data_IF_390247913990
#
_entry.id   IF_390247913990
#
_cell.length_a   1.000
_cell.length_b   1.000
_cell.length_c   1.000
_cell.angle_alpha   90.00
_cell.angle_beta   90.00
_cell.angle_gamma   90.00
#
_symmetry.space_group_name_H-M   'P 1'
#
loop_
_entity.id
_entity.type
_entity.pdbx_description
1 polymer ?
#
# COMPACT_ATOMS: atom_id res chain seq x y z
N UNK A 1 13.11 3.29 -3.64
CA UNK A 1 13.93 3.81 -2.71
C UNK A 1 13.31 5.08 -1.84
N UNK A 2 12.10 5.58 -2.50
CA UNK A 2 11.40 7.04 -2.01
C UNK A 2 10.45 6.50 -0.62
N UNK A 3 10.76 5.26 -0.78
CA UNK A 3 9.13 5.23 0.93
C UNK A 3 10.26 4.81 1.94
N UNK A 4 11.25 4.23 2.07
CA UNK A 4 12.26 4.89 3.41
C UNK A 4 12.35 5.19 4.10
N UNK A 5 12.18 4.98 5.77
CA UNK A 5 12.14 7.02 6.40
C UNK A 5 11.19 7.86 5.97
N UNK A 6 10.03 7.48 5.47
CA UNK A 6 8.90 7.94 4.90
C UNK A 6 7.58 7.98 6.14
N UNK A 7 7.38 9.05 6.78
CA UNK A 7 6.84 9.32 7.84
C UNK A 7 5.26 9.00 6.88
N UNK A 8 4.47 9.05 6.11
CA UNK A 8 3.87 8.33 5.49
C UNK A 8 3.62 7.07 6.09
N UNK A 9 4.81 6.25 5.59
CA UNK A 9 4.30 4.82 6.16
C UNK A 9 4.28 4.43 7.18
N UNK A 10 5.17 5.26 8.25
CA UNK A 10 4.71 4.95 9.79
C UNK A 10 3.54 5.50 10.01
N UNK A 11 3.02 6.57 9.92
CA UNK A 11 1.32 7.24 9.85
C UNK A 11 0.76 6.45 9.43
N UNK A 12 0.63 5.63 8.28
CA UNK A 12 -0.36 4.44 7.72
C UNK A 12 -0.43 2.98 8.47
N UNK A 13 1.00 2.93 8.83
CA UNK A 13 1.18 1.73 9.77
C UNK A 13 0.30 1.35 10.97
N UNK A 14 0.95 2.61 12.06
CA UNK A 14 0.15 2.85 12.78
C UNK A 14 -1.38 3.11 13.15
N UNK A 15 -2.05 3.97 11.82
CA UNK A 15 -3.39 4.00 12.23
C UNK A 15 -3.69 2.82 11.88
N UNK A 16 -3.27 1.29 11.42
CA UNK A 16 -4.16 0.27 11.03
C UNK A 16 -3.83 -0.58 12.18
N UNK A 17 -2.42 -0.30 12.77
CA UNK A 17 -2.26 -1.35 14.17
C UNK A 17 -3.03 -0.60 15.29
N UNK A 18 -3.64 0.66 14.97
CA UNK A 18 -4.40 1.11 16.53
C UNK A 18 -3.71 1.48 17.53
N UNK A 19 -4.42 2.05 18.69
CA UNK A 19 -3.79 2.08 19.85
C UNK A 19 -3.25 1.12 20.74
N UNK A 20 -3.72 -0.26 20.42
CA UNK A 20 -2.93 -1.65 21.49
C UNK A 20 -1.75 -1.97 20.47
N UNK A 21 -1.60 -1.42 19.62
CA UNK A 21 -0.36 -2.33 18.45
C UNK A 21 0.72 -1.56 18.34
N UNK A 22 0.67 -0.17 18.02
CA UNK A 22 1.39 0.67 17.23
C UNK A 22 2.55 1.34 17.95
N UNK A 23 2.48 0.92 19.42
CA UNK A 23 3.85 0.99 20.55
C UNK A 23 4.37 -0.27 21.04
N UNK A 24 3.28 -1.70 21.20
CA UNK A 24 3.58 -3.09 21.78
C UNK A 24 4.05 -4.09 20.50
N UNK A 25 4.80 -3.47 19.91
CA UNK A 25 5.36 -4.96 18.82
C UNK A 25 7.03 -5.41 19.33
N UNK A 26 7.41 -4.46 20.16
CA UNK A 26 8.81 -4.94 20.66
C UNK A 26 8.50 -6.74 20.97
N UNK A 27 9.57 -7.22 20.43
CA UNK A 27 9.93 -8.84 20.87
C UNK A 27 8.72 -9.71 20.21
N UNK A 28 7.48 -9.44 19.78
CA UNK A 28 7.00 -10.23 19.34
C UNK A 28 6.96 -10.28 18.10
N UNK A 29 6.42 -11.85 17.68
CA UNK A 29 7.17 -12.70 16.41
C UNK A 29 5.61 -12.04 15.23
N UNK A 30 6.00 -11.16 14.47
CA UNK A 30 5.40 -10.51 13.27
C UNK A 30 5.60 -11.21 12.03
N UNK A 31 4.09 -11.51 11.49
CA UNK A 31 4.13 -11.69 10.22
C UNK A 31 3.97 -10.82 9.51
N UNK A 32 4.81 -10.01 8.07
CA UNK A 32 4.39 -9.34 7.29
C UNK A 32 4.00 -9.73 5.67
N UNK A 33 2.75 -10.15 5.76
CA UNK A 33 2.13 -10.44 4.22
C UNK A 33 2.20 -9.81 3.13
N UNK A 34 2.92 -9.63 1.84
CA UNK A 34 2.96 -9.20 0.83
C UNK A 34 3.80 -7.96 1.35
N UNK A 35 4.68 -7.82 1.75
CA UNK A 35 6.17 -6.97 2.29
C UNK A 35 6.46 -6.18 1.04
N UNK A 36 6.63 -6.69 -0.28
CA UNK A 36 6.95 -6.34 -1.93
C UNK A 36 8.47 -5.57 -0.93
N UNK A 37 8.94 -4.09 -1.28
CA UNK A 37 10.67 -4.19 -1.27
C UNK A 37 10.67 -3.43 0.30
N UNK A 38 9.84 -4.08 0.96
CA UNK A 38 9.71 -3.67 2.45
C UNK A 38 9.35 -2.04 2.57
N UNK A 39 8.16 -1.44 2.09
CA UNK A 39 7.62 0.11 2.76
C UNK A 39 7.50 -0.03 4.40
N UNK A 40 6.60 -1.58 4.86
CA UNK A 40 6.29 -1.53 6.24
C UNK A 40 7.11 -2.32 6.75
N UNK A 41 8.37 -3.18 6.79
CA UNK A 41 9.18 -3.63 6.63
C UNK A 41 10.45 -3.14 7.92
N UNK A 42 11.01 -1.85 7.81
CA UNK A 42 11.92 -0.83 8.27
C UNK A 42 10.91 -0.20 9.42
N UNK A 43 9.34 0.32 9.32
CA UNK A 43 8.82 0.36 10.46
C UNK A 43 8.88 -0.77 11.06
N UNK A 44 8.39 -2.02 10.51
CA UNK A 44 8.28 -2.97 12.01
C UNK A 44 9.24 -3.42 12.66
N UNK A 45 10.43 -3.07 12.06
CA UNK A 45 11.79 -3.34 12.50
C UNK A 45 12.44 -2.49 13.83
N UNK A 46 12.35 -1.11 13.57
CA UNK A 46 12.00 0.11 14.09
C UNK A 46 11.51 -0.11 15.70
N UNK A 47 10.08 -0.85 15.25
CA UNK A 47 8.95 -0.57 16.31
C UNK A 47 9.77 -2.24 17.00
N UNK A 48 10.53 -2.87 16.59
CA UNK A 48 11.29 -3.54 17.65
C UNK A 48 10.91 -5.45 17.67
N UNK A 49 9.85 -5.38 16.25
CA UNK A 49 9.65 -6.72 16.24
C UNK A 49 10.47 -7.92 15.26
N UNK A 50 10.32 -9.05 16.00
CA UNK A 50 10.54 -10.08 15.42
C UNK A 50 9.99 -10.42 13.97
N UNK A 51 10.84 -10.36 12.81
CA UNK A 51 10.12 -10.04 11.75
C UNK A 51 9.93 -11.06 10.91
N UNK A 52 8.65 -11.49 10.11
CA UNK A 52 8.85 -12.41 8.99
C UNK A 52 8.26 -12.01 7.51
N UNK A 53 8.99 -11.36 7.13
CA UNK A 53 8.97 -10.67 5.68
C UNK A 53 8.43 -11.35 4.46
N UNK A 54 7.58 -11.30 4.08
CA UNK A 54 6.84 -12.26 2.92
C UNK A 54 6.51 -11.93 1.68
N UNK A 55 6.23 -12.03 0.61
CA UNK A 55 6.33 -11.66 -0.90
C UNK A 55 5.90 -12.88 -1.65
N UNK A 56 4.64 -12.87 -2.49
CA UNK A 56 5.16 -13.95 -3.85
C UNK A 56 6.10 -13.26 -5.16
N UNK A 57 6.33 -12.10 -4.87
CA UNK A 57 6.95 -11.96 -6.18
C UNK A 57 8.36 -11.59 -6.00
N UNK A 58 9.48 -11.73 -6.56
CA UNK A 58 10.85 -11.44 -6.28
C UNK A 58 11.15 -9.94 -6.05
N UNK A 59 10.59 -9.20 -5.64
CA UNK A 59 10.34 -7.93 -5.05
C UNK A 59 11.20 -8.58 -2.71
N UNK A 60 10.90 -9.38 -2.88
CA UNK A 60 11.74 -9.80 -1.88
C UNK A 60 13.25 -10.35 -1.60
N UNK A 61 13.82 -9.54 -2.59
CA UNK A 61 15.44 -9.64 -3.10
C UNK A 61 15.56 -8.69 -2.64
N UNK A 62 14.99 -7.25 -2.99
CA UNK A 62 14.77 -5.75 -2.94
C UNK A 62 14.47 -5.85 -1.53
N UNK A 63 13.44 -5.92 -0.91
CA UNK A 63 13.43 -6.67 0.65
C UNK A 63 14.51 -6.83 1.65
N UNK A 64 15.30 -8.02 1.23
CA UNK A 64 16.61 -8.34 1.77
C UNK A 64 17.60 -7.76 1.31
N UNK A 65 17.79 -7.08 0.39
CA UNK A 65 18.94 -6.64 0.49
C UNK A 65 19.03 -5.03 0.97
N UNK A 66 17.50 -4.31 1.38
CA UNK A 66 17.35 -3.23 2.13
C UNK A 66 17.29 -3.24 3.31
N UNK A 67 16.76 -4.95 3.98
CA UNK A 67 16.69 -5.22 5.06
C UNK A 67 17.56 -6.44 5.53
N UNK A 68 18.91 -6.89 5.78
CA UNK A 68 19.12 -8.01 5.29
C UNK A 68 18.60 -9.10 6.80
N UNK A 69 18.38 -9.94 6.42
CA UNK A 69 18.48 -11.03 6.94
C UNK A 69 18.72 -11.25 8.02
N UNK A 70 18.94 -11.51 9.64
CA UNK A 70 18.81 -11.68 10.66
C UNK A 70 18.61 -12.14 12.13
N UNK A 71 18.67 -12.29 13.31
CA UNK A 71 18.31 -13.17 14.78
C UNK A 71 16.78 -12.67 14.54
N UNK A 72 16.17 -11.36 14.06
CA UNK A 72 15.19 -10.57 13.85
C UNK A 72 14.31 -10.08 13.37
N UNK A 73 15.42 -10.66 11.55
CA UNK A 73 14.33 -10.62 10.34
C UNK A 73 14.55 -11.41 9.30
N UNK A 74 13.56 -12.60 9.30
CA UNK A 74 13.77 -13.24 8.19
C UNK A 74 12.59 -13.07 6.40
N UNK A 75 13.03 -13.20 5.69
CA UNK A 75 12.47 -12.71 4.06
C UNK A 75 12.46 -13.74 3.64
N UNK A 76 10.86 -14.30 3.00
CA UNK A 76 10.76 -15.09 2.85
C UNK A 76 10.03 -15.08 1.07
N UNK A 77 10.02 -15.91 0.06
CA UNK A 77 9.09 -15.55 -1.03
C UNK A 77 8.42 -16.52 -0.71
N UNK A 78 6.56 -16.45 -1.19
CA UNK A 78 5.77 -17.77 -0.80
C UNK A 78 4.34 -16.59 -1.26
N UNK A 79 3.61 -17.89 -1.35
CA UNK A 79 2.04 -17.64 -1.54
C UNK A 79 1.16 -17.37 -0.44
N UNK A 80 0.46 -16.02 -0.18
CA UNK A 80 -0.06 -15.88 0.76
C UNK A 80 -1.16 -17.10 1.54
N UNK A 81 -1.37 -17.47 0.38
CA UNK A 81 -3.08 -18.83 0.71
C UNK A 81 -2.19 -20.02 0.91
N UNK A 82 -0.89 -20.29 1.13
CA UNK A 82 -0.35 -21.00 0.93
C UNK A 82 1.04 -20.94 1.84
N UNK A 83 1.26 -20.25 3.11
CA UNK A 83 2.45 -19.93 4.09
C UNK A 83 2.57 -21.14 4.45
N UNK A 84 4.43 -21.53 4.46
CA UNK A 84 5.12 -22.91 4.67
C UNK A 84 5.49 -22.54 6.30
N UNK A 85 4.15 -22.26 7.09
CA UNK A 85 4.28 -22.00 8.40
C UNK A 85 3.19 -22.56 9.35
N UNK A 86 2.96 -23.16 10.23
CA UNK A 86 1.96 -24.00 11.11
C UNK A 86 0.85 -23.15 11.69
N UNK A 87 -0.38 -23.46 11.86
CA UNK A 87 -1.11 -22.34 12.45
C UNK A 87 -0.68 -21.78 14.24
N UNK A 88 -1.61 -20.75 14.37
CA UNK A 88 -1.62 -20.14 15.44
C UNK A 88 0.47 -19.82 16.02
N UNK A 89 1.26 -19.55 14.82
CA UNK A 89 2.64 -19.12 14.44
C UNK A 89 2.92 -17.67 15.24
N UNK A 90 2.11 -16.77 14.84
CA UNK A 90 2.53 -15.26 15.15
C UNK A 90 1.58 -14.93 15.97
N UNK A 91 2.33 -13.69 16.90
CA UNK A 91 1.36 -12.76 18.15
C UNK A 91 0.99 -12.20 16.75
N UNK A 92 1.15 -11.41 15.70
CA UNK A 92 0.39 -10.55 14.58
C UNK A 92 0.97 -10.91 13.70
N UNK A 93 -0.10 -10.50 12.76
CA UNK A 93 0.00 -10.93 11.34
C UNK A 93 -0.80 -9.70 10.36
N UNK A 94 0.15 -9.00 9.53
CA UNK A 94 -0.42 -7.76 9.03
C UNK A 94 -0.55 -8.15 7.66
N UNK A 95 -1.00 -8.02 7.02
CA UNK A 95 -1.10 -7.42 5.33
C UNK A 95 -2.24 -6.57 5.01
N UNK A 96 -1.30 -5.28 4.35
CA UNK A 96 -1.63 -3.98 3.97
C UNK A 96 -1.47 -3.90 2.52
N UNK A 97 -1.85 -3.37 1.81
CA UNK A 97 -2.32 -3.14 0.34
C UNK A 97 -2.26 -4.00 -0.57
N UNK A 98 -2.38 -5.72 -0.24
CA UNK A 98 -2.08 -6.59 -1.12
C UNK A 98 -3.37 -7.60 -1.16
N UNK A 99 -4.48 -7.51 -0.36
CA UNK A 99 -5.51 -8.88 0.25
C UNK A 99 -6.90 -8.40 -1.40
N UNK A 100 -6.78 -7.18 -1.59
CA UNK A 100 -7.58 -6.58 -2.94
C UNK A 100 -7.30 -7.27 -4.18
N UNK A 101 -6.19 -7.89 -3.98
CA UNK A 101 -5.50 -8.32 -5.13
C UNK A 101 -5.40 -9.73 -5.61
N UNK A 102 -5.86 -10.33 -4.32
CA UNK A 102 -6.01 -11.92 -4.13
C UNK A 102 -6.97 -12.13 -4.87
N UNK A 103 -7.14 -13.73 -5.29
CA UNK A 103 -8.36 -13.76 -5.91
C UNK A 103 -9.36 -14.28 -5.43
N UNK A 104 -9.21 -14.79 -4.23
CA UNK A 104 -10.15 -15.19 -3.03
C UNK A 104 -9.82 -14.64 -1.80
N UNK A 105 -10.24 -13.17 -1.56
CA UNK A 105 -10.72 -12.15 -0.20
C UNK A 105 -10.78 -12.77 0.97
N UNK A 106 -11.61 -13.66 0.89
CA UNK A 106 -12.26 -14.27 2.28
C UNK A 106 -11.83 -15.30 2.52
N UNK A 107 -11.50 -15.97 1.53
CA UNK A 107 -10.12 -17.37 1.44
C UNK A 107 -9.01 -16.88 1.94
N UNK A 108 -8.24 -15.51 1.58
CA UNK A 108 -6.93 -15.30 2.10
C UNK A 108 -7.06 -14.76 3.47
N UNK A 109 -8.41 -14.39 3.79
CA UNK A 109 -7.93 -13.65 5.29
C UNK A 109 -8.53 -14.88 6.56
N UNK A 110 -9.04 -15.67 5.96
CA UNK A 110 -9.32 -17.15 6.71
C UNK A 110 -7.87 -17.84 6.98
N UNK A 111 -7.32 -18.02 5.60
CA UNK A 111 -5.86 -18.72 6.01
C UNK A 111 -4.85 -17.71 6.40
N UNK A 112 -4.51 -16.52 6.38
CA UNK A 112 -3.84 -15.53 7.41
C UNK A 112 -4.17 -15.76 9.40
N UNK A 113 -5.40 -15.70 8.92
CA UNK A 113 -6.42 -15.59 10.61
C UNK A 113 -5.68 -17.24 11.19
N UNK A 114 -5.36 -18.07 10.35
CA UNK A 114 -4.97 -19.49 11.07
C UNK A 114 -4.07 -19.13 11.62
N UNK A 115 -2.68 -18.68 11.03
CA UNK A 115 -1.75 -18.50 11.53
C UNK A 115 -0.80 -17.42 12.89
N UNK A 116 -2.63 -16.97 13.12
CA UNK A 116 -2.21 -15.83 14.32
C UNK A 116 -2.52 -16.63 15.57
N UNK A 117 -1.33 -16.48 16.55
CA UNK A 117 -1.60 -17.40 17.96
C UNK A 117 -3.00 -16.79 18.71
N UNK A 118 -3.82 -17.60 19.50
CA UNK A 118 -4.61 -17.14 20.63
C UNK A 118 -4.13 -16.43 21.19
N UNK A 119 -5.26 -15.43 21.28
CA UNK A 119 -4.95 -13.60 21.33
C UNK A 119 -4.45 -12.88 20.40
N UNK A 120 -3.66 -13.37 19.58
CA UNK A 120 -3.01 -12.55 18.47
C UNK A 120 -4.29 -11.36 17.87
N UNK A 121 -3.12 -10.80 16.97
CA UNK A 121 -4.12 -9.93 15.93
C UNK A 121 -3.81 -9.94 14.74
N UNK A 122 -4.80 -10.21 13.68
CA UNK A 122 -5.02 -10.08 12.23
C UNK A 122 -4.92 -8.37 11.81
N UNK A 123 -4.21 -7.87 11.03
CA UNK A 123 -4.07 -6.27 10.38
C UNK A 123 -4.32 -6.52 9.35
N UNK A 124 -5.24 -5.81 8.55
CA UNK A 124 -5.60 -6.23 7.33
C UNK A 124 -5.92 -4.68 6.98
N UNK A 125 -5.63 -3.93 5.75
CA UNK A 125 -6.64 -2.95 4.79
C UNK A 125 -7.28 -3.46 3.70
N UNK A 126 -8.04 -2.63 3.28
CA UNK A 126 -8.85 -2.77 2.12
C UNK A 126 -9.12 -1.44 1.68
N UNK A 127 -9.28 -1.25 0.45
CA UNK A 127 -10.20 -0.27 -0.45
C UNK A 127 -11.39 0.11 0.18
N UNK A 128 -11.84 1.47 0.71
CA UNK A 128 -13.39 1.64 0.84
C UNK A 128 -13.86 1.70 -0.10
N UNK A 129 -14.79 1.54 -0.46
CA UNK A 129 -15.97 1.84 -1.22
C UNK A 129 -16.77 2.88 -1.34
N UNK A 130 -16.60 4.09 -2.26
CA UNK A 130 -16.57 5.07 -1.74
C UNK A 130 -17.72 5.18 -3.08
N UNK A 131 -18.80 5.75 -3.02
CA UNK A 131 -19.49 5.83 -4.13
C UNK A 131 -19.68 6.99 -5.07
N UNK A 132 -19.04 8.21 -4.03
CA UNK A 132 -18.60 9.31 -4.52
C UNK A 132 -17.77 9.29 -5.84
N UNK A 133 -17.03 8.19 -5.78
CA UNK A 133 -16.17 7.85 -6.94
C UNK A 133 -16.55 7.80 -8.43
N UNK A 134 -17.77 7.32 -8.31
CA UNK A 134 -18.77 6.93 -9.66
C UNK A 134 -18.77 7.99 -10.49
N UNK A 135 -18.79 9.03 -9.96
CA UNK A 135 -19.14 10.20 -10.69
C UNK A 135 -18.01 11.18 -11.29
N UNK A 136 -16.78 10.63 -10.94
CA UNK A 136 -15.25 10.94 -11.46
C UNK A 136 -15.57 10.53 -13.17
N UNK A 137 -14.84 11.55 -13.70
CA UNK A 137 -14.33 11.50 -15.27
C UNK A 137 -13.57 11.07 -15.23
N UNK A 138 -12.26 10.62 -14.60
CA UNK A 138 -11.16 9.56 -14.34
C UNK A 138 -11.43 7.80 -14.68
N UNK A 139 -12.86 7.89 -14.28
CA UNK A 139 -12.94 6.45 -14.05
C UNK A 139 -13.76 6.08 -15.76
N UNK A 140 -14.46 6.95 -16.36
CA UNK A 140 -14.70 7.03 -18.03
C UNK A 140 -13.46 6.51 -18.79
N UNK A 141 -12.29 7.55 -18.69
CA UNK A 141 -10.74 7.28 -18.64
C UNK A 141 -10.72 5.70 -18.54
N UNK A 142 -10.75 5.45 -17.09
CA UNK A 142 -10.23 3.93 -16.72
C UNK A 142 -10.81 2.68 -17.62
N UNK A 143 -12.18 2.96 -18.02
CA UNK A 143 -12.67 2.16 -18.73
C UNK A 143 -12.34 2.07 -20.37
N UNK A 144 -12.05 2.95 -20.54
CA UNK A 144 -11.30 3.28 -22.37
C UNK A 144 -9.98 2.45 -22.44
N UNK A 145 -9.54 2.97 -21.50
CA UNK A 145 -7.79 2.38 -20.82
C UNK A 145 -7.86 1.29 -20.53
N UNK A 146 -8.11 0.68 -19.95
CA UNK A 146 -8.06 -1.03 -19.69
C UNK A 146 -8.25 -1.51 -21.06
N UNK A 147 -9.33 -1.29 -22.72
CA UNK A 147 -9.27 -1.99 -23.53
C UNK A 147 -7.84 -1.61 -24.70
N UNK A 148 -6.68 -0.59 -24.00
CA UNK A 148 -5.59 -0.38 -25.16
C UNK A 148 -4.55 -0.80 -23.91
N UNK A 149 -3.50 -1.06 -25.41
CA UNK A 149 -2.22 -1.55 -25.11
C UNK A 149 -1.27 -0.57 -23.90
N UNK A 150 -0.47 -1.59 -23.10
CA UNK A 150 0.59 -0.38 -22.20
C UNK A 150 1.17 0.70 -23.57
N UNK A 151 1.93 0.40 -24.44
CA UNK A 151 2.02 1.22 -25.49
C UNK A 151 1.51 2.38 -26.05
N UNK A 152 0.14 2.09 -25.73
CA UNK A 152 -0.84 3.31 -25.92
C UNK A 152 -1.05 4.44 -24.30
N UNK A 153 -1.39 3.49 -23.56
CA UNK A 153 -1.78 3.77 -22.22
C UNK A 153 -0.94 4.97 -21.69
N UNK A 154 0.81 4.30 -21.83
CA UNK A 154 1.68 5.66 -20.59
C UNK A 154 1.97 6.48 -21.27
N UNK A 155 2.50 6.60 -22.70
CA UNK A 155 2.42 8.16 -23.68
C UNK A 155 1.14 8.79 -22.82
N UNK A 156 0.06 8.54 -23.41
CA UNK A 156 -1.61 9.09 -23.07
C UNK A 156 -2.02 9.59 -21.35
N UNK A 157 -1.51 8.69 -20.54
CA UNK A 157 -1.94 9.27 -19.20
C UNK A 157 -0.33 10.26 -18.86
N UNK A 158 0.69 9.83 -19.56
CA UNK A 158 2.23 10.62 -19.09
C UNK A 158 1.58 12.72 -19.57
N UNK A 159 0.61 12.16 -20.92
CA UNK A 159 0.67 13.30 -21.88
C UNK A 159 -0.68 14.32 -20.77
N UNK A 160 -1.99 13.49 -20.26
CA UNK A 160 -2.87 13.68 -19.48
C UNK A 160 -2.10 14.39 -17.80
N UNK A 161 -1.40 13.77 -16.96
CA UNK A 161 -0.89 14.03 -15.92
C UNK A 161 -0.35 15.70 -16.41
N UNK A 162 0.62 15.73 -17.56
CA UNK A 162 1.54 16.78 -17.48
C UNK A 162 0.31 18.05 -17.54
N UNK A 163 -0.80 17.60 -18.78
CA UNK A 163 -1.66 18.91 -18.61
C UNK A 163 -2.13 19.15 -18.15
N UNK A 164 -2.92 18.55 -16.74
CA UNK A 164 -3.96 18.29 -15.77
C UNK A 164 -3.54 19.07 -14.49
N UNK A 165 -2.24 18.06 -14.33
CA UNK A 165 -1.73 18.37 -13.00
C UNK A 165 -1.05 19.79 -12.43
N UNK A 166 -0.73 20.77 -13.53
CA UNK A 166 -0.69 22.03 -12.80
C UNK A 166 -1.67 22.92 -12.85
N UNK A 167 -3.55 22.27 -13.07
CA UNK A 167 -4.53 23.12 -12.42
C UNK A 167 -4.82 22.67 -11.18
N UNK A 168 -4.35 20.95 -10.86
CA UNK A 168 -4.93 20.64 -9.60
C UNK A 168 -3.79 21.47 -8.55
N UNK A 169 -2.72 21.31 -9.02
CA UNK A 169 -1.58 22.48 -8.01
C UNK A 169 -2.65 23.86 -7.39
N UNK A 170 -2.98 24.64 -8.72
CA UNK A 170 -3.38 25.81 -8.10
C UNK A 170 -4.84 25.80 -7.55
N UNK A 171 -5.63 24.66 -8.29
CA UNK A 171 -6.97 24.56 -7.67
C UNK A 171 -6.75 24.22 -5.97
N UNK A 172 -5.73 23.67 -5.38
CA UNK A 172 -5.30 22.68 -4.07
C UNK A 172 -5.85 23.92 -3.47
N UNK A 173 -5.44 25.28 -3.68
CA UNK A 173 -5.54 26.86 -2.88
C UNK A 173 -6.69 26.52 -2.33
N UNK A 174 -7.71 26.23 -3.37
CA UNK A 174 -9.46 26.08 -2.92
C UNK A 174 -10.07 25.40 -3.01
N UNK A 175 -10.80 25.02 -1.74
CA UNK A 175 -10.83 23.90 -1.28
C UNK A 175 -12.24 23.19 -2.35
N UNK A 176 -13.25 24.55 -2.48
CA UNK A 176 -14.28 23.92 -3.76
C UNK A 176 -13.67 23.88 -4.49
N UNK A 177 -13.02 24.43 -5.53
CA UNK A 177 -12.80 24.36 -6.87
C UNK A 177 -11.75 23.64 -7.16
N UNK A 178 -10.56 22.90 -5.96
CA UNK A 178 -10.42 21.45 -6.39
C UNK A 178 -11.09 20.59 -6.11
N UNK A 179 -12.47 19.95 -5.06
CA UNK A 179 -13.47 18.96 -5.37
C UNK A 179 -13.85 19.02 -6.27
N UNK A 180 -14.30 20.49 -6.92
CA UNK A 180 -14.91 19.98 -8.75
C UNK A 180 -14.12 19.84 -9.68
N UNK A 181 -12.44 20.34 -9.87
CA UNK A 181 -11.54 20.06 -10.45
C UNK A 181 -11.35 18.33 -10.59
N UNK A 182 -11.66 17.48 -9.18
CA UNK A 182 -11.34 16.26 -9.33
C UNK A 182 -12.27 15.30 -9.42
N UNK A 183 -13.60 16.37 -10.06
CA UNK A 183 -14.47 15.58 -10.25
C UNK A 183 -14.63 14.97 -11.73
N UNK A 184 -14.52 15.95 -12.72
CA UNK A 184 -14.50 16.83 -13.85
C UNK A 184 -13.02 16.10 -14.68
N UNK A 185 -11.69 16.43 -13.73
CA UNK A 185 -10.31 16.01 -14.48
C UNK A 185 -10.19 14.34 -14.71
N UNK A 186 -9.62 14.29 -15.66
CA UNK A 186 -9.40 12.42 -16.17
C UNK A 186 -8.35 11.87 -15.16
N UNK A 187 -7.38 13.17 -14.33
CA UNK A 187 -6.34 12.75 -13.52
C UNK A 187 -6.62 12.96 -11.92
N UNK A 188 -6.27 12.29 -10.99
CA UNK A 188 -6.31 12.06 -9.73
C UNK A 188 -5.25 12.83 -9.25
N UNK A 189 -5.52 13.77 -8.19
CA UNK A 189 -4.23 14.52 -7.86
C UNK A 189 -4.19 14.06 -6.08
N UNK A 190 -2.96 14.54 -5.45
CA UNK A 190 -2.60 14.22 -4.56
C UNK A 190 -2.13 15.01 -3.42
N UNK A 191 -2.36 16.71 -4.05
CA UNK A 191 -2.12 17.56 -3.29
C UNK A 191 -2.31 18.13 -2.20
N UNK A 192 -4.35 18.05 -2.21
CA UNK A 192 -4.73 17.86 -1.08
C UNK A 192 -4.66 17.04 0.13
N UNK A 193 -4.42 16.06 -0.30
CA UNK A 193 -4.09 14.77 0.30
C UNK A 193 -2.68 14.78 1.22
N UNK A 194 -1.81 14.63 0.63
CA UNK A 194 -0.13 14.72 0.81
C UNK A 194 0.35 16.16 0.39
N UNK A 195 0.40 17.09 0.55
CA UNK A 195 0.46 18.46 0.23
C UNK A 195 2.41 18.56 0.35
N UNK A 196 3.03 17.75 1.46
CA UNK A 196 4.46 17.43 1.44
C UNK A 196 4.97 16.98 0.40
N UNK A 197 4.26 16.31 -0.86
CA UNK A 197 4.69 15.82 -1.94
C UNK A 197 5.67 16.72 -2.65
N UNK A 198 7.01 16.28 -3.26
CA UNK A 198 7.54 16.75 -4.26
C UNK A 198 6.79 16.66 -5.65
N UNK A 199 6.70 17.78 -6.62
CA UNK A 199 6.35 17.60 -7.58
C UNK A 199 6.69 16.37 -8.16
N UNK A 200 7.57 15.92 -8.21
CA UNK A 200 8.27 14.54 -9.09
C UNK A 200 7.19 13.06 -8.59
N UNK A 201 6.91 13.19 -7.15
CA UNK A 201 6.29 12.49 -5.87
C UNK A 201 4.75 12.91 -6.72
N UNK A 202 4.58 13.74 -6.75
CA UNK A 202 2.74 13.99 -7.18
C UNK A 202 2.85 13.67 -8.75
N UNK A 203 3.67 13.67 -9.37
CA UNK A 203 3.50 12.91 -10.80
C UNK A 203 3.54 11.16 -10.95
N UNK A 204 4.29 11.15 -10.54
CA UNK A 204 4.32 9.61 -10.20
C UNK A 204 3.10 9.33 -9.69
N UNK A 205 2.91 9.73 -8.41
CA UNK A 205 1.35 9.07 -7.92
C UNK A 205 -0.04 9.61 -8.61
N UNK A 206 0.05 10.33 -9.59
CA UNK A 206 -1.02 10.60 -10.89
C UNK A 206 -0.93 9.83 -11.79
N UNK A 207 0.20 8.99 -11.63
CA UNK A 207 0.64 8.18 -13.18
C UNK A 207 0.17 6.75 -12.72
N UNK A 208 -0.04 6.24 -11.69
CA UNK A 208 -0.43 5.34 -10.94
C UNK A 208 -2.06 4.86 -10.73
N UNK A 209 -2.58 6.37 -10.72
CA UNK A 209 -4.05 6.21 -10.79
C UNK A 209 -4.81 6.46 -11.89
#
# INVERSE_FOLDING_TARGET
DSYTGSPISESRLNRCLGDDLKDNLTGKLVLEAGCGAGRFTEVLLNKGAVLVSSDLSSAVEVNAENFPVSDKHLVIQADINNMPFADESFDVVICLGVIQHTADTEKTIEDLYKLVKKGGSLVIDHYHYDRSNYFRLARLYRIYLRKKTAAFTIPYTQKLVKKYLPWHKRAAKFKLFSVLLNRISPVVSYYNVFPQFSEKLQQEWALLD
#
